data_IF_580458482857
#
_entry.id   IF_580458482857
#
_cell.length_a   1.000
_cell.length_b   1.000
_cell.length_c   1.000
_cell.angle_alpha   90.00
_cell.angle_beta   90.00
_cell.angle_gamma   90.00
#
_symmetry.space_group_name_H-M   'P 1'
#
loop_
_entity.id
_entity.type
_entity.pdbx_description
1 polymer ?
#
# COMPACT_ATOMS: atom_id res chain seq x y z
N UNK A 1 -8.75 5.94 14.31
CA UNK A 1 -7.42 5.32 14.32
C UNK A 1 -7.64 4.09 14.08
N UNK A 2 -7.49 3.39 12.72
CA UNK A 2 -6.89 2.41 12.46
C UNK A 2 -5.70 1.52 12.88
N UNK A 3 -4.92 2.30 12.85
CA UNK A 3 -3.33 1.50 13.06
C UNK A 3 -2.83 2.42 13.57
N UNK A 4 -1.92 1.71 15.15
CA UNK A 4 -1.28 2.57 15.88
C UNK A 4 0.17 1.55 15.88
N UNK A 5 1.16 2.39 16.00
CA UNK A 5 1.83 1.46 15.98
C UNK A 5 3.16 2.23 17.04
N UNK A 6 3.35 1.76 18.28
CA UNK A 6 3.72 2.18 19.32
C UNK A 6 5.28 1.40 19.50
N UNK A 7 6.40 1.98 19.09
CA UNK A 7 7.69 1.73 19.49
C UNK A 7 8.34 0.78 19.25
N UNK A 8 7.79 -0.06 17.77
CA UNK A 8 8.13 -1.43 17.76
C UNK A 8 9.65 -1.35 17.52
N UNK A 9 9.98 -2.31 17.68
CA UNK A 9 11.20 -3.01 16.82
C UNK A 9 11.39 -4.31 17.02
N UNK A 10 11.91 -4.37 15.36
CA UNK A 10 12.07 -6.04 14.82
C UNK A 10 13.04 -6.42 14.50
N UNK A 11 13.63 -7.96 15.00
CA UNK A 11 15.16 -8.25 14.19
C UNK A 11 14.69 -9.73 13.74
N UNK A 12 15.22 -10.33 12.53
CA UNK A 12 15.06 -11.46 12.46
C UNK A 12 16.36 -12.31 13.00
N UNK A 13 15.65 -13.56 13.38
CA UNK A 13 16.73 -14.46 13.99
C UNK A 13 18.40 -14.49 13.15
N UNK A 14 17.83 -14.62 12.03
CA UNK A 14 19.49 -14.81 10.66
C UNK A 14 20.26 -13.04 10.73
N UNK A 15 19.53 -12.32 11.65
CA UNK A 15 20.30 -11.31 11.60
C UNK A 15 20.97 -10.79 12.89
N UNK A 16 22.05 -10.12 13.05
CA UNK A 16 22.90 -9.55 14.22
C UNK A 16 21.76 -7.96 14.55
N UNK A 17 21.45 -7.56 13.64
CA UNK A 17 20.81 -5.79 14.00
C UNK A 17 19.37 -6.07 13.56
N UNK A 18 18.68 -5.09 14.67
CA UNK A 18 17.27 -4.85 14.21
C UNK A 18 16.92 -4.75 12.61
N UNK A 19 15.98 -5.33 12.47
CA UNK A 19 15.53 -4.90 10.83
C UNK A 19 14.67 -3.63 11.17
N UNK A 20 13.87 -3.43 12.23
CA UNK A 20 12.93 -2.36 12.50
C UNK A 20 13.53 -2.00 13.78
N UNK A 21 13.59 -0.36 14.19
CA UNK A 21 13.97 0.22 15.37
C UNK A 21 12.73 1.22 15.87
N UNK A 22 12.58 1.06 16.78
CA UNK A 22 11.72 1.93 17.30
C UNK A 22 10.56 2.95 16.98
N UNK A 23 10.24 1.95 15.68
CA UNK A 23 9.25 2.42 14.88
C UNK A 23 7.62 3.24 15.51
N UNK A 24 7.60 4.51 14.96
CA UNK A 24 6.20 4.82 15.91
C UNK A 24 5.40 5.34 14.54
N UNK A 25 4.23 4.74 14.12
CA UNK A 25 3.20 5.41 13.15
C UNK A 25 1.28 5.10 13.70
N UNK A 26 1.19 6.28 13.37
CA UNK A 26 -0.51 6.15 13.78
C UNK A 26 -1.62 6.75 12.42
N UNK A 27 -1.98 5.74 11.77
CA UNK A 27 -3.09 6.02 10.72
C UNK A 27 -4.51 6.32 11.01
N UNK A 28 -5.25 7.19 10.59
CA UNK A 28 -6.76 7.37 10.92
C UNK A 28 -7.47 6.82 10.02
N UNK A 29 -8.71 6.27 9.85
CA UNK A 29 -9.56 5.95 9.30
C UNK A 29 -10.07 6.88 8.08
N UNK A 30 -10.02 6.04 6.62
CA UNK A 30 -10.04 6.88 5.74
C UNK A 30 -8.60 7.43 4.61
N UNK A 31 -7.26 7.88 5.73
CA UNK A 31 -6.32 7.93 5.55
C UNK A 31 -5.43 7.59 3.81
N UNK A 32 -5.21 7.88 3.21
CA UNK A 32 -4.29 7.52 2.34
C UNK A 32 -3.04 8.10 2.51
N UNK A 33 -1.90 6.91 2.79
CA UNK A 33 -0.51 7.37 3.32
C UNK A 33 0.51 6.42 2.18
N UNK A 34 1.71 7.25 1.98
CA UNK A 34 2.67 6.25 1.25
C UNK A 34 3.91 6.30 1.76
N UNK A 35 4.22 5.17 2.20
CA UNK A 35 5.50 4.51 2.95
C UNK A 35 6.64 4.08 1.80
N UNK A 36 7.19 5.80 1.88
CA UNK A 36 8.84 5.10 0.84
C UNK A 36 10.06 5.09 1.60
N UNK A 37 10.65 4.37 0.57
CA UNK A 37 12.29 4.50 1.36
C UNK A 37 12.98 3.71 0.70
N UNK A 38 14.84 3.23 0.65
CA UNK A 38 15.59 2.59 -0.38
C UNK A 38 14.94 1.25 0.11
N UNK A 39 15.22 0.05 -0.83
CA UNK A 39 15.03 -1.11 -0.90
C UNK A 39 16.28 -1.95 0.32
N UNK A 40 15.42 -2.76 1.19
CA UNK A 40 16.18 -3.31 2.53
C UNK A 40 15.70 -1.90 3.53
N UNK A 41 15.45 -0.71 3.49
CA UNK A 41 15.20 -0.36 5.04
C UNK A 41 14.31 -0.41 5.95
N UNK A 42 13.17 -1.67 5.60
CA UNK A 42 12.78 -2.42 6.46
C UNK A 42 10.97 -1.92 6.13
N UNK A 43 10.52 -1.44 4.88
CA UNK A 43 9.12 -1.16 4.82
C UNK A 43 8.12 -2.88 4.97
N UNK A 44 9.25 -3.66 4.27
CA UNK A 44 7.97 -4.99 3.91
C UNK A 44 8.29 -5.69 5.40
N UNK A 45 9.47 -5.72 6.48
CA UNK A 45 9.29 -5.87 7.48
C UNK A 45 8.32 -5.26 8.33
N UNK A 46 7.85 -4.01 7.98
CA UNK A 46 6.80 -3.55 8.91
C UNK A 46 5.12 -4.07 8.15
N UNK A 47 5.25 -4.15 6.86
CA UNK A 47 3.78 -4.73 6.09
C UNK A 47 4.13 -6.22 7.07
N UNK A 48 4.71 -6.93 7.15
CA UNK A 48 4.69 -8.33 7.98
C UNK A 48 4.46 -8.18 9.50
N UNK A 49 4.90 -7.47 10.45
CA UNK A 49 4.90 -6.66 11.62
C UNK A 49 3.73 -6.99 11.48
N UNK A 50 2.78 -5.62 10.73
CA UNK A 50 1.26 -5.35 11.25
C UNK A 50 0.51 -6.35 10.56
N UNK A 51 0.59 -7.48 9.66
CA UNK A 51 -0.39 -8.46 9.20
C UNK A 51 0.06 -9.33 9.72
N UNK A 52 0.74 -10.06 11.17
CA UNK A 52 1.01 -10.80 12.01
C UNK A 52 2.31 -11.71 11.18
N UNK A 53 2.25 -11.37 10.08
CA UNK A 53 2.84 -12.29 9.15
C UNK A 53 4.67 -12.99 9.57
N UNK A 54 5.07 -11.98 10.62
CA UNK A 54 6.28 -12.20 11.11
C UNK A 54 5.99 -13.48 11.80
N UNK A 55 6.94 -14.64 11.36
CA UNK A 55 6.72 -16.20 12.28
C UNK A 55 7.74 -15.58 13.25
N UNK A 56 7.50 -16.04 14.49
CA UNK A 56 8.07 -16.05 15.54
C UNK A 56 9.34 -16.96 15.69
N UNK A 57 9.82 -17.91 14.79
CA UNK A 57 10.47 -18.72 14.14
C UNK A 57 11.59 -17.71 13.65
N UNK A 58 11.33 -16.87 13.01
CA UNK A 58 12.16 -15.79 11.77
C UNK A 58 12.40 -14.80 12.54
N UNK A 59 11.67 -14.67 13.90
CA UNK A 59 12.29 -13.47 14.37
C UNK A 59 11.25 -12.95 15.50
N UNK A 60 11.76 -11.64 16.35
CA UNK A 60 10.77 -10.99 17.25
C UNK A 60 10.63 -9.77 16.88
N UNK A 61 9.66 -9.23 17.54
CA UNK A 61 9.35 -7.73 18.13
C UNK A 61 8.96 -7.80 18.67
N UNK A 62 9.50 -6.53 19.14
CA UNK A 62 9.50 -5.63 20.63
C UNK A 62 8.29 -4.55 20.27
N UNK A 63 7.94 -4.02 21.48
CA UNK A 63 6.60 -2.79 21.61
C UNK A 63 5.35 -3.40 21.07
N UNK A 64 4.09 -2.26 20.75
CA UNK A 64 2.60 -3.27 20.38
C UNK A 64 2.65 -2.37 18.77
N UNK A 65 1.46 -3.23 18.42
CA UNK A 65 0.95 -2.97 17.57
C UNK A 65 -0.39 -2.92 17.27
N UNK A 66 -1.56 -1.89 17.32
CA UNK A 66 -2.77 -1.87 17.29
C UNK A 66 -3.35 -1.67 16.19
N UNK A 67 -4.52 -2.37 15.90
CA UNK A 67 -5.15 -2.84 14.36
C UNK A 67 -6.90 -2.81 14.96
N UNK A 68 -7.31 -1.47 15.01
CA UNK A 68 -9.03 -0.88 15.25
C UNK A 68 -9.15 -0.95 16.58
N UNK A 69 -8.19 -0.21 17.69
CA UNK A 69 -7.78 -0.78 18.85
C UNK A 69 -7.44 -1.53 19.51
N UNK A 70 -7.69 -2.90 18.85
CA UNK A 70 -7.20 -4.37 19.50
C UNK A 70 -5.48 -4.67 19.27
N UNK A 71 -4.89 -4.73 20.07
CA UNK A 71 -3.44 -5.53 20.67
C UNK A 71 -3.61 -6.63 19.54
N UNK A 72 -2.24 -6.62 18.31
CA UNK A 72 -2.16 -7.56 17.38
C UNK A 72 -1.62 -8.70 18.07
N UNK A 73 -1.14 -8.71 19.27
CA UNK A 73 -0.18 -9.86 19.73
C UNK A 73 -1.33 -10.46 20.61
N UNK A 74 -2.50 -10.15 20.54
CA UNK A 74 -3.58 -11.10 21.21
C UNK A 74 -4.80 -11.48 19.96
N UNK A 75 -4.63 -11.32 18.72
CA UNK A 75 -5.57 -11.14 17.94
C UNK A 75 -5.06 -12.74 17.08
N UNK A 76 -6.03 -13.62 16.85
CA UNK A 76 -5.05 -14.51 15.39
C UNK A 76 -5.13 -13.77 14.05
N UNK A 77 -4.54 -14.35 13.52
CA UNK A 77 -4.24 -14.31 11.83
C UNK A 77 -5.59 -14.10 10.97
N UNK A 78 -6.33 -15.21 11.28
CA UNK A 78 -7.87 -15.06 10.81
C UNK A 78 -8.31 -13.43 11.38
N UNK A 79 -8.70 -13.44 12.47
CA UNK A 79 -9.12 -11.52 12.96
C UNK A 79 -8.29 -10.18 12.51
N UNK A 80 -6.96 -10.61 12.04
CA UNK A 80 -6.15 -9.84 11.32
C UNK A 80 -6.77 -9.53 9.99
N UNK A 81 -6.35 -10.71 9.46
CA UNK A 81 -6.94 -10.60 8.10
C UNK A 81 -8.43 -10.31 7.36
N UNK A 82 -9.49 -9.90 8.84
CA UNK A 82 -10.71 -9.80 8.76
C UNK A 82 -10.35 -8.25 8.25
N UNK A 83 -9.61 -7.41 9.23
CA UNK A 83 -9.23 -6.12 9.67
C UNK A 83 -8.44 -5.27 8.26
N UNK A 84 -7.42 -6.62 7.68
CA UNK A 84 -6.56 -5.78 7.11
C UNK A 84 -6.21 -7.08 6.02
N UNK A 85 -6.51 -6.30 4.73
CA UNK A 85 -6.25 -6.79 3.11
C UNK A 85 -4.91 -6.54 2.75
N UNK A 86 -4.05 -7.22 2.28
CA UNK A 86 -2.71 -7.01 1.72
C UNK A 86 -2.57 -7.89 0.44
N UNK A 87 -2.25 -6.49 -0.27
CA UNK A 87 -1.30 -7.11 -1.70
C UNK A 87 -0.16 -6.86 -1.90
N UNK A 88 0.92 -8.29 -2.43
CA UNK A 88 2.14 -8.08 -2.06
C UNK A 88 2.86 -7.76 -3.38
N UNK A 89 3.77 -7.70 -3.29
CA UNK A 89 5.19 -7.08 -4.84
C UNK A 89 4.89 -7.97 -6.36
N UNK A 90 4.68 -9.21 -5.83
CA UNK A 90 4.47 -10.41 -6.38
C UNK A 90 3.35 -10.96 -6.68
N UNK A 91 2.29 -10.38 -7.78
CA UNK A 91 0.91 -11.19 -7.75
C UNK A 91 0.73 -12.50 -7.87
N UNK A 92 1.72 -13.39 -8.41
CA UNK A 92 1.96 -14.40 -8.57
C UNK A 92 2.68 -15.37 -7.23
N UNK A 93 2.88 -14.89 -6.52
CA UNK A 93 2.99 -15.45 -4.88
C UNK A 93 1.20 -15.49 -4.03
N UNK A 94 0.46 -14.70 -4.56
CA UNK A 94 -0.86 -14.41 -3.98
C UNK A 94 -1.32 -15.93 -4.69
N UNK A 95 -1.59 -15.27 -6.02
CA UNK A 95 -3.00 -15.61 -7.07
C UNK A 95 -2.90 -17.67 -7.09
N UNK A 96 -3.83 -18.51 -6.48
CA UNK A 96 -3.11 -19.54 -6.44
C UNK A 96 -4.38 -20.48 -7.42
N UNK A 97 -5.29 -19.93 -7.54
CA UNK A 97 -6.95 -20.50 -8.21
C UNK A 97 -6.48 -20.64 -9.56
N UNK A 98 -7.62 -21.29 -10.56
CA UNK A 98 -7.55 -21.54 -11.95
C UNK A 98 -8.13 -20.68 -12.46
N UNK A 99 -9.16 -19.90 -12.36
CA UNK A 99 -9.95 -19.21 -12.66
C UNK A 99 -10.40 -17.62 -12.25
N UNK A 100 -10.82 -16.51 -12.88
CA UNK A 100 -10.35 -15.50 -12.34
C UNK A 100 -11.47 -15.46 -10.71
N UNK A 101 -12.54 -15.96 -11.16
CA UNK A 101 -13.89 -16.36 -10.18
C UNK A 101 -13.59 -17.13 -8.66
N UNK A 102 -12.80 -18.32 -9.26
CA UNK A 102 -12.50 -18.92 -7.83
C UNK A 102 -11.22 -18.10 -7.13
N UNK A 103 -10.37 -17.33 -7.81
CA UNK A 103 -9.31 -16.56 -7.04
C UNK A 103 -10.22 -15.95 -6.22
N UNK A 104 -11.12 -14.63 -6.79
CA UNK A 104 -11.91 -13.95 -5.68
C UNK A 104 -12.40 -14.27 -5.30
N UNK A 105 -13.50 -15.29 -5.54
CA UNK A 105 -14.45 -16.18 -4.13
C UNK A 105 -13.89 -16.79 -3.09
N UNK A 106 -12.69 -17.36 -3.45
CA UNK A 106 -12.04 -18.09 -2.41
C UNK A 106 -12.10 -17.96 -0.95
N UNK A 107 -11.65 -16.69 -0.46
CA UNK A 107 -11.89 -16.13 0.68
C UNK A 107 -13.21 -15.88 1.34
N UNK A 108 -14.40 -16.15 0.38
CA UNK A 108 -15.35 -15.63 1.12
C UNK A 108 -16.23 -17.18 1.42
N UNK A 109 -15.53 -18.26 0.23
CA UNK A 109 -15.98 -19.45 0.57
C UNK A 109 -15.27 -20.53 1.44
N UNK A 110 -14.29 -20.06 2.13
CA UNK A 110 -13.76 -20.45 3.16
C UNK A 110 -14.23 -20.29 4.05
N UNK A 111 -15.01 -19.08 4.66
CA UNK A 111 -15.84 -18.44 5.15
C UNK A 111 -17.33 -18.99 5.51
N UNK A 112 -17.93 -19.94 4.37
CA UNK A 112 -19.02 -21.07 4.45
C UNK A 112 -20.05 -19.90 4.24
N UNK A 113 -19.67 -18.69 2.98
CA UNK A 113 -20.69 -18.13 2.43
C UNK A 113 -21.32 -18.58 1.06
N UNK A 114 -22.59 -18.73 1.48
CA UNK A 114 -23.52 -18.87 0.15
C UNK A 114 -23.09 -18.62 -1.07
N UNK A 115 -23.08 -19.58 -2.14
CA UNK A 115 -22.57 -19.92 -2.98
C UNK A 115 -22.80 -18.57 -4.07
N UNK A 116 -24.59 -18.43 -3.98
CA UNK A 116 -25.24 -17.24 -4.43
C UNK A 116 -24.42 -15.70 -4.07
N UNK A 117 -24.43 -15.66 -3.00
CA UNK A 117 -23.97 -14.29 -2.25
C UNK A 117 -22.44 -14.40 -2.69
N UNK A 118 -21.39 -15.35 -2.81
CA UNK A 118 -20.50 -15.27 -3.57
C UNK A 118 -20.10 -14.89 -4.61
N UNK A 119 -21.11 -15.16 -5.80
CA UNK A 119 -21.11 -15.22 -7.27
C UNK A 119 -21.15 -13.84 -7.07
N UNK A 120 -22.48 -12.83 -6.53
CA UNK A 120 -22.82 -12.08 -6.67
C UNK A 120 -21.70 -10.81 -6.17
N UNK A 121 -21.04 -11.06 -5.18
CA UNK A 121 -19.53 -10.20 -4.71
C UNK A 121 -18.79 -10.25 -5.43
N UNK A 122 -18.55 -11.35 -6.02
CA UNK A 122 -17.05 -11.90 -6.94
C UNK A 122 -17.38 -10.73 -8.37
N UNK A 123 -18.36 -10.80 -8.91
CA UNK A 123 -18.87 -10.03 -9.91
C UNK A 123 -18.90 -8.26 -9.72
N UNK A 124 -19.34 -8.17 -8.58
CA UNK A 124 -19.23 -6.73 -7.79
C UNK A 124 -18.05 -6.13 -8.21
N UNK A 125 -16.92 -7.00 -7.28
CA UNK A 125 -15.57 -6.75 -7.06
C UNK A 125 -14.81 -6.80 -8.33
N UNK A 126 -15.52 -7.52 -9.26
CA UNK A 126 -14.41 -7.77 -10.69
C UNK A 126 -15.19 -6.38 -11.63
N UNK A 127 -16.05 -6.04 -11.41
CA UNK A 127 -16.48 -4.74 -12.38
C UNK A 127 -15.33 -3.56 -11.72
N UNK A 128 -15.85 -3.83 -10.63
CA UNK A 128 -14.99 -2.49 -9.68
C UNK A 128 -13.19 -2.51 -9.76
N UNK A 129 -12.58 -3.56 -10.30
CA UNK A 129 -11.29 -3.69 -10.16
C UNK A 129 -10.86 -3.51 -11.79
N UNK A 130 -12.07 -3.40 -12.75
CA UNK A 130 -11.66 -3.46 -14.21
C UNK A 130 -11.37 -4.63 -14.72
N UNK A 131 -12.13 -6.07 -14.39
CA UNK A 131 -11.50 -7.36 -15.12
C UNK A 131 -13.39 -7.96 -15.10
N UNK A 132 -14.56 -6.79 -15.35
CA UNK A 132 -15.79 -7.38 -15.42
C UNK A 132 -15.92 -8.86 -17.03
N UNK A 133 -16.40 -9.57 -17.01
CA UNK A 133 -16.32 -10.77 -18.20
C UNK A 133 -15.27 -11.12 -17.81
N UNK A 134 -14.34 -11.32 -16.95
CA UNK A 134 -13.41 -12.10 -17.12
C UNK A 134 -13.37 -13.15 -16.08
N UNK A 135 -14.77 -13.73 -15.48
CA UNK A 135 -15.09 -14.68 -14.52
C UNK A 135 -14.58 -15.85 -14.52
N UNK A 136 -14.29 -16.66 -15.91
CA UNK A 136 -14.10 -17.90 -16.45
C UNK A 136 -12.85 -17.65 -17.00
N UNK A 137 -12.12 -16.83 -16.99
CA UNK A 137 -10.83 -16.61 -17.58
C UNK A 137 -9.95 -17.08 -17.23
N UNK A 138 -8.86 -18.09 -17.24
CA UNK A 138 -8.00 -18.59 -16.67
C UNK A 138 -6.78 -17.50 -16.35
N UNK A 139 -6.03 -17.38 -15.22
CA UNK A 139 -4.88 -16.97 -14.69
C UNK A 139 -4.32 -16.37 -15.16
N UNK A 140 -3.38 -17.40 -15.69
CA UNK A 140 -2.30 -17.57 -16.39
C UNK A 140 -2.48 -16.64 -18.08
N UNK A 141 -3.48 -16.41 -18.57
CA UNK A 141 -3.83 -15.55 -19.58
C UNK A 141 -4.06 -14.36 -19.05
N UNK A 142 -3.42 -13.88 -18.42
CA UNK A 142 -3.62 -12.58 -17.96
C UNK A 142 -2.37 -11.71 -17.58
N UNK A 143 -2.58 -10.53 -17.68
CA UNK A 143 -1.38 -9.53 -17.98
C UNK A 143 -1.03 -9.05 -17.11
N UNK A 144 0.60 -8.70 -16.49
CA UNK A 144 0.90 -8.58 -15.38
C UNK A 144 0.00 -7.43 -14.72
N UNK A 145 -0.47 -6.33 -15.26
CA UNK A 145 -1.59 -5.53 -14.64
C UNK A 145 -2.74 -6.06 -14.60
N UNK A 146 -3.65 -6.92 -15.33
CA UNK A 146 -4.39 -7.72 -14.56
C UNK A 146 -4.27 -8.88 -13.61
N UNK A 147 -2.99 -9.27 -13.52
CA UNK A 147 -2.72 -10.03 -12.50
C UNK A 147 -2.85 -9.15 -11.10
N UNK A 148 -2.37 -8.20 -10.91
CA UNK A 148 -2.42 -7.25 -10.05
C UNK A 148 -3.44 -6.35 -9.50
N UNK A 149 -4.38 -6.59 -10.55
CA UNK A 149 -5.93 -6.09 -10.20
C UNK A 149 -6.84 -7.18 -9.70
N UNK A 150 -6.37 -8.35 -10.23
CA UNK A 150 -7.20 -9.82 -9.35
C UNK A 150 -6.46 -9.78 -8.10
N UNK A 151 -5.23 -9.65 -7.77
CA UNK A 151 -4.91 -9.38 -6.31
C UNK A 151 -5.52 -8.60 -5.52
N UNK A 152 -5.81 -7.74 -6.31
CA UNK A 152 -6.53 -6.60 -5.56
C UNK A 152 -8.22 -7.20 -5.09
N UNK A 153 -8.29 -7.41 -6.25
CA UNK A 153 -9.76 -7.73 -6.05
C UNK A 153 -10.11 -9.10 -5.19
N UNK A 154 -9.36 -10.09 -4.66
CA UNK A 154 -9.50 -11.17 -4.13
C UNK A 154 -9.35 -10.60 -2.98
N UNK A 155 -8.29 -9.75 -2.65
CA UNK A 155 -8.63 -8.35 -1.05
C UNK A 155 -10.03 -8.36 -0.84
N UNK A 156 -10.15 -6.97 -1.83
CA UNK A 156 -11.20 -6.12 -2.03
C UNK A 156 -12.54 -7.16 -1.59
N UNK A 157 -12.59 -7.66 -1.99
CA UNK A 157 -13.86 -8.98 -1.88
C UNK A 157 -14.76 -9.28 -0.33
N UNK A 158 -13.53 -9.15 0.64
CA UNK A 158 -13.74 -9.18 2.08
C UNK A 158 -13.84 -8.02 2.95
N UNK A 159 -13.87 -6.62 1.96
CA UNK A 159 -14.26 -5.28 2.82
C UNK A 159 -13.37 -5.22 3.71
N UNK A 160 -11.95 -5.27 3.64
CA UNK A 160 -11.29 -4.70 4.39
C UNK A 160 -11.33 -3.67 5.20
N UNK A 161 -11.01 -3.18 6.31
CA UNK A 161 -10.93 -1.58 7.02
C UNK A 161 -10.17 -0.91 6.92
N UNK A 162 -8.43 -1.63 6.54
CA UNK A 162 -7.25 -1.57 5.71
C UNK A 162 -6.72 -2.04 4.74
N UNK A 163 -6.26 -1.40 3.39
CA UNK A 163 -5.67 -2.21 2.54
C UNK A 163 -3.87 -1.81 2.40
N UNK A 164 -3.34 -2.52 2.29
CA UNK A 164 -2.07 -2.04 2.19
C UNK A 164 -1.49 -3.23 1.19
N UNK A 165 -0.63 -2.28 0.35
CA UNK A 165 -0.17 -2.34 -1.00
C UNK A 165 1.62 -2.23 -0.86
N UNK A 166 1.94 -3.70 -1.30
CA UNK A 166 3.44 -3.55 -1.11
C UNK A 166 4.17 -3.74 -2.68
N UNK A 167 4.38 -2.47 -3.11
CA UNK A 167 5.06 -2.14 -4.83
C UNK A 167 3.96 -2.51 -5.73
N UNK A 168 2.70 -2.14 -5.61
CA UNK A 168 1.68 -2.35 -6.35
C UNK A 168 1.93 -2.29 -7.88
N UNK A 169 2.17 -1.38 -8.25
CA UNK A 169 2.51 -0.68 -9.80
C UNK A 169 4.00 -1.40 -10.27
N UNK A 170 4.75 -2.20 -9.57
CA UNK A 170 6.51 -2.28 -9.86
C UNK A 170 6.22 -3.06 -11.36
N UNK A 171 4.79 -3.47 -11.63
CA UNK A 171 4.92 -4.35 -13.43
C UNK A 171 3.56 -3.45 -14.26
N UNK A 172 3.25 -2.73 -14.15
CA UNK A 172 2.09 -1.29 -14.86
C UNK A 172 3.21 -0.60 -15.54
N UNK A 173 2.70 -0.68 -17.02
CA UNK A 173 2.71 0.51 -17.76
C UNK A 173 2.24 1.83 -17.26
N UNK A 174 2.74 3.21 -18.09
CA UNK A 174 2.00 4.51 -17.30
C UNK A 174 0.67 4.45 -16.90
N UNK A 175 -0.26 4.02 -18.31
CA UNK A 175 -1.17 4.23 -18.03
C UNK A 175 -2.09 3.33 -17.77
N UNK A 176 -1.44 2.00 -17.00
CA UNK A 176 -1.94 1.41 -15.86
C UNK A 176 -1.65 1.59 -14.55
N UNK A 177 -0.37 2.36 -14.30
CA UNK A 177 -0.47 3.08 -13.08
C UNK A 177 -1.37 3.80 -12.52
N UNK A 178 -1.79 4.52 -13.86
CA UNK A 178 -2.94 6.13 -13.48
C UNK A 178 -4.23 5.19 -13.19
N UNK A 179 -4.71 4.48 -14.16
CA UNK A 179 -6.10 3.65 -13.97
C UNK A 179 -5.80 3.09 -12.49
N UNK A 180 -4.99 2.64 -12.13
CA UNK A 180 -4.70 2.02 -10.57
C UNK A 180 -4.70 2.51 -9.42
N UNK A 181 -4.21 3.82 -9.94
CA UNK A 181 -4.29 4.85 -8.67
C UNK A 181 -6.14 5.98 -8.90
N UNK A 182 -6.09 5.52 -9.65
CA UNK A 182 -8.01 6.26 -9.58
C UNK A 182 -8.70 5.26 -9.04
N UNK A 183 -8.40 3.65 -9.37
CA UNK A 183 -9.14 3.03 -8.30
C UNK A 183 -8.72 2.80 -6.99
N UNK A 184 -7.67 3.09 -6.57
CA UNK A 184 -7.37 3.30 -5.08
C UNK A 184 -7.86 4.59 -4.34
N UNK A 185 -8.33 5.70 -5.12
CA UNK A 185 -8.58 6.78 -4.90
C UNK A 185 -10.52 7.01 -4.81
N UNK A 186 -10.68 6.31 -5.90
CA UNK A 186 -12.56 5.66 -5.52
C UNK A 186 -12.65 5.28 -4.67
N UNK A 187 -11.87 4.31 -4.02
CA UNK A 187 -12.25 2.96 -2.77
C UNK A 187 -11.82 4.14 -1.73
N UNK A 188 -10.94 5.33 -1.82
CA UNK A 188 -11.03 5.53 -0.35
C UNK A 188 -12.11 6.73 -0.17
N UNK A 189 -12.35 7.47 -1.25
CA UNK A 189 -13.62 8.23 -1.61
C UNK A 189 -14.89 7.50 -0.98
N UNK A 190 -15.42 7.01 -1.91
CA UNK A 190 -16.87 5.72 -2.12
C UNK A 190 -16.65 5.24 -0.81
N UNK A 191 -16.16 4.43 0.07
CA UNK A 191 -16.04 3.16 0.71
C UNK A 191 -15.29 3.53 2.04
N UNK A 192 -14.69 5.37 2.48
CA UNK A 192 -13.67 5.51 3.49
C UNK A 192 -12.45 4.66 3.74
N UNK A 193 -12.11 3.52 2.48
CA UNK A 193 -11.15 2.83 2.77
C UNK A 193 -9.93 3.48 3.12
N UNK A 194 -9.19 2.56 4.26
CA UNK A 194 -7.75 3.29 4.26
C UNK A 194 -6.79 2.71 4.15
N UNK A 195 -5.95 3.31 3.15
CA UNK A 195 -4.75 2.51 2.23
C UNK A 195 -3.86 3.08 2.55
N UNK A 196 -2.87 2.26 2.62
CA UNK A 196 -1.50 2.07 3.01
C UNK A 196 -0.50 1.47 1.77
N UNK A 197 0.32 2.51 0.96
CA UNK A 197 0.78 1.90 -0.55
C UNK A 197 2.78 2.22 0.10
N UNK A 198 3.15 0.96 -0.09
CA UNK A 198 4.63 0.90 0.41
C UNK A 198 5.08 0.89 -1.26
N UNK A 199 6.39 1.75 -1.44
CA UNK A 199 7.16 1.79 -2.90
C UNK A 199 8.07 3.09 -2.74
N UNK A 200 8.93 2.93 -3.62
CA UNK A 200 10.31 3.23 -3.26
C UNK A 200 10.19 4.12 -5.15
N UNK A 201 9.13 4.14 -6.07
CA UNK A 201 8.93 5.20 -6.35
C UNK A 201 8.11 6.31 -6.41
N UNK A 202 8.60 7.09 -6.02
CA UNK A 202 7.29 7.89 -5.30
C UNK A 202 7.08 9.09 -5.64
N UNK A 203 7.72 9.31 -7.26
CA UNK A 203 7.15 10.35 -8.10
C UNK A 203 5.90 9.93 -8.91
N UNK A 204 5.90 8.90 -9.55
CA UNK A 204 4.48 8.28 -9.95
C UNK A 204 3.73 8.72 -8.74
N UNK A 205 3.46 8.12 -7.66
CA UNK A 205 2.20 8.46 -7.05
C UNK A 205 2.69 9.90 -6.11
N UNK A 206 3.13 10.72 -5.52
CA UNK A 206 3.06 11.77 -5.39
C UNK A 206 2.36 12.16 -5.22
N UNK A 207 1.68 13.09 -6.40
CA UNK A 207 0.07 13.51 -6.92
C UNK A 207 -1.00 12.81 -6.35
N UNK A 208 -1.19 11.42 -5.75
CA UNK A 208 -2.19 10.70 -5.58
C UNK A 208 -2.30 10.83 -4.00
N UNK A 209 -1.36 10.60 -3.16
CA UNK A 209 -1.20 10.30 -1.72
C UNK A 209 -1.13 11.90 -1.37
N UNK A 210 -1.62 12.51 0.22
CA UNK A 210 -1.68 13.82 0.86
C UNK A 210 -0.61 13.38 1.79
N UNK A 211 -0.04 12.45 2.55
CA UNK A 211 0.57 12.16 3.36
C UNK A 211 1.88 11.19 3.06
N UNK A 212 3.62 11.38 3.24
CA UNK A 212 4.26 10.43 2.87
C UNK A 212 4.87 10.37 4.42
N UNK A 213 5.49 8.82 4.15
CA UNK A 213 6.32 8.45 5.42
C UNK A 213 7.32 8.15 4.48
N UNK A 214 8.70 8.28 5.48
CA UNK A 214 10.37 8.00 4.67
C UNK A 214 10.90 7.33 5.65
N UNK A 215 10.58 5.40 5.28
CA UNK A 215 11.64 5.28 5.87
C UNK A 215 13.32 4.96 5.50
N UNK A 216 14.21 4.95 6.42
CA UNK A 216 15.59 4.77 6.36
C UNK A 216 15.98 3.96 7.93
N UNK A 217 16.57 3.00 7.31
CA UNK A 217 17.57 2.46 8.73
C UNK A 217 16.61 1.69 9.63
N UNK A 218 15.41 1.24 8.97
CA UNK A 218 14.28 0.94 9.94
C UNK A 218 13.65 1.29 10.87
N UNK A 219 13.88 3.04 10.84
CA UNK A 219 12.95 3.99 11.22
C UNK A 219 12.17 5.05 10.25
N UNK A 220 11.59 5.92 11.22
CA UNK A 220 11.02 6.82 10.30
C UNK A 220 11.70 8.10 10.44
N UNK A 221 11.95 8.92 9.56
CA UNK A 221 12.98 10.14 8.87
C UNK A 221 11.62 11.21 8.44
N UNK A 222 10.98 10.90 8.32
CA UNK A 222 9.78 11.92 8.15
C UNK A 222 8.26 11.14 8.17
N UNK A 223 7.41 11.71 8.43
CA UNK A 223 6.24 11.49 8.80
C UNK A 223 5.07 13.48 8.38
N UNK A 224 4.76 13.18 7.07
CA UNK A 224 3.73 14.35 6.82
C UNK A 224 3.40 14.58 6.24
N UNK A 225 2.92 15.79 5.46
CA UNK A 225 2.18 16.04 4.53
C UNK A 225 3.47 15.95 3.07
N UNK A 226 2.54 15.61 1.71
CA UNK A 226 3.62 15.31 0.97
C UNK A 226 4.11 16.24 0.33
N UNK A 227 3.52 17.59 -0.07
CA UNK A 227 3.83 18.59 -0.56
C UNK A 227 5.16 19.47 0.82
N UNK A 228 4.84 19.12 1.77
CA UNK A 228 5.95 19.48 2.71
C UNK A 228 7.39 19.16 2.41
N UNK A 229 7.17 17.33 2.26
CA UNK A 229 8.61 17.14 2.27
C UNK A 229 9.42 17.28 1.48
N UNK A 230 9.03 17.96 0.60
CA UNK A 230 10.20 18.27 -0.83
C UNK A 230 10.97 19.29 -0.04
N UNK A 231 10.96 20.26 1.06
CA UNK A 231 11.74 20.94 1.69
C UNK A 231 12.99 20.45 3.10
N UNK A 232 12.07 19.06 3.01
CA UNK A 232 13.11 18.10 4.43
C UNK A 232 14.14 17.40 3.41
N UNK A 233 13.45 16.48 1.83
CA UNK A 233 14.09 15.90 1.19
C UNK A 233 15.29 16.44 0.46
N UNK A 234 15.63 17.79 0.44
CA UNK A 234 16.35 18.25 -0.37
C UNK A 234 18.12 18.09 0.22
N UNK A 235 18.16 18.04 1.66
CA UNK A 235 18.85 18.13 2.60
C UNK A 235 19.66 16.90 2.63
N UNK A 236 19.37 16.07 2.43
CA UNK A 236 19.60 14.30 2.40
C UNK A 236 19.44 13.28 1.15
N UNK A 237 20.20 13.74 0.40
CA UNK A 237 20.80 12.29 -0.93
C UNK A 237 20.51 10.90 -0.49
N UNK A 238 20.50 10.58 1.21
CA UNK A 238 20.64 9.15 1.59
C UNK A 238 19.15 8.89 1.39
N UNK A 239 18.23 8.97 1.70
CA UNK A 239 16.95 7.61 1.47
C UNK A 239 16.52 7.10 0.54
N UNK A 240 17.37 7.35 -0.67
CA UNK A 240 17.03 6.62 -1.92
C UNK A 240 15.65 7.14 -2.71
N UNK A 241 15.38 8.43 -2.46
CA UNK A 241 13.43 8.98 -2.97
C UNK A 241 14.43 10.08 -3.91
N UNK A 242 13.94 10.05 -5.34
CA UNK A 242 14.03 11.02 -6.15
C UNK A 242 13.05 12.29 -6.58
N UNK A 243 13.85 13.38 -6.32
CA UNK A 243 12.60 14.15 -6.11
C UNK A 243 11.89 14.60 -7.62
N UNK A 244 10.67 14.75 -7.53
CA UNK A 244 9.72 14.50 -8.63
C UNK A 244 10.20 15.92 -9.78
N UNK A 245 10.35 15.80 -11.39
CA UNK A 245 10.49 16.66 -12.27
C UNK A 245 9.74 17.91 -11.92
N UNK A 246 8.58 17.80 -11.66
CA UNK A 246 7.78 18.83 -11.68
C UNK A 246 8.16 19.57 -10.14
N UNK A 247 9.11 19.25 -9.59
CA UNK A 247 9.56 20.00 -8.06
C UNK A 247 10.36 20.29 -8.43
N UNK A 248 11.48 19.89 -9.21
CA UNK A 248 12.70 20.16 -10.00
C UNK A 248 12.57 21.71 -11.01
N UNK A 249 11.51 21.45 -11.28
CA UNK A 249 11.14 22.75 -12.83
C UNK A 249 10.77 23.84 -11.68
N UNK A 250 9.86 23.44 -10.69
CA UNK A 250 9.16 24.59 -9.55
C UNK A 250 10.67 25.13 -9.04
N UNK A 251 11.16 24.25 -8.65
CA UNK A 251 13.05 25.38 -7.94
C UNK A 251 13.39 26.09 -8.90
N UNK A 252 13.69 25.30 -10.32
CA UNK A 252 14.67 26.09 -11.50
C UNK A 252 13.53 27.73 -11.47
N UNK A 253 12.41 27.61 -11.52
CA UNK A 253 11.41 28.44 -11.73
C UNK A 253 11.13 29.77 -10.61
N UNK A 254 11.90 29.10 -9.69
CA UNK A 254 11.96 29.90 -8.06
C UNK A 254 10.53 30.60 -7.93
N UNK A 255 9.27 29.19 -8.12
CA UNK A 255 8.21 29.57 -7.47
C UNK A 255 7.85 29.19 -5.80
N UNK A 256 7.18 29.98 -5.89
CA UNK A 256 6.88 30.20 -4.36
C UNK A 256 6.74 28.86 -3.22
N UNK A 257 5.15 28.37 -4.34
CA UNK A 257 5.07 26.98 -3.66
C UNK A 257 5.42 25.99 -4.94
N UNK A 258 6.29 24.88 -4.41
CA UNK A 258 6.49 23.76 -5.00
C UNK A 258 5.57 22.41 -4.98
N UNK A 259 5.32 21.94 -6.17
CA UNK A 259 4.08 21.20 -6.29
C UNK A 259 4.87 20.19 -7.08
N UNK A 260 4.26 18.57 -6.52
CA UNK A 260 4.85 17.30 -7.14
C UNK A 260 3.56 17.60 -8.36
N UNK A 261 2.92 17.76 -8.65
CA UNK A 261 1.76 17.96 -9.50
C UNK A 261 2.24 18.60 -10.88
N UNK A 262 2.68 18.34 -11.89
CA UNK A 262 3.37 19.12 -12.95
C UNK A 262 2.32 19.76 -13.50
N UNK A 263 0.46 19.54 -13.64
CA UNK A 263 -0.36 20.39 -14.05
C UNK A 263 -0.32 21.86 -13.41
N UNK A 264 0.08 21.42 -11.88
CA UNK A 264 -0.27 22.85 -10.81
C UNK A 264 1.16 23.45 -10.96
N UNK A 265 2.51 22.77 -11.21
CA UNK A 265 3.38 23.55 -11.21
C UNK A 265 3.28 24.11 -12.51
N UNK A 266 3.19 23.66 -13.91
CA UNK A 266 2.31 24.64 -15.44
C UNK A 266 1.31 26.26 -14.84
N UNK A 267 0.36 26.03 -14.02
CA UNK A 267 -0.59 26.71 -13.69
C UNK A 267 0.81 27.59 -12.90
N UNK A 268 1.04 27.45 -11.79
CA UNK A 268 2.20 28.37 -11.54
C UNK A 268 2.98 29.43 -11.85
N UNK A 269 3.84 28.92 -12.80
CA UNK A 269 4.22 28.99 -13.64
C UNK A 269 3.73 30.26 -14.36
N UNK A 270 2.51 30.01 -15.03
CA UNK A 270 1.98 30.63 -16.15
C UNK A 270 1.11 32.18 -14.90
N UNK A 271 1.12 31.73 -13.70
CA UNK A 271 0.72 33.22 -12.43
C UNK A 271 1.39 34.06 -12.39
N UNK A 272 2.98 33.58 -12.46
CA UNK A 272 4.25 34.45 -12.26
C UNK A 272 5.05 35.40 -13.37
#
# INVERSE_FOLDING_TARGET
MILDIQNVSCRYTSREKDTLTGVNLRIEEGEMVLIAGRSGCGKSTLVKAVTGLLDKEDGSIDGKIFLDGKDTAAMSAEEIGVLVGTVYQTPDDQIFAMTVADEVGFALENRGIEASVVKKKVKEVLARTGLDGMEERSIHALSGGQRQRLALASVLVTKPKLLILDEPVSQMNPQGVQSFLELLVSLQREEHMTIVVVEHRVNELAAWFPRLCIMHKGHFVYDGLMDVSWYVLDQNDGYGIREPQSVKLGRFMKLEKLSYSLKKTVEEIKRA
#
